data_IF_620219484289
#
_entry.id   IF_620219484289
#
_cell.length_a   1.000
_cell.length_b   1.000
_cell.length_c   1.000
_cell.angle_alpha   90.00
_cell.angle_beta   90.00
_cell.angle_gamma   90.00
#
_symmetry.space_group_name_H-M   'P 1'
#
loop_
_entity.id
_entity.type
_entity.pdbx_description
1 polymer ?
#
# COMPACT_ATOMS: atom_id res chain seq x y z
N UNK A 1 -8.72 6.49 -4.51
CA UNK A 1 -6.77 6.41 -4.04
C UNK A 1 -6.19 5.43 -3.52
N UNK A 2 -4.98 5.00 -3.55
CA UNK A 2 -4.08 4.19 -3.02
C UNK A 2 -3.54 4.48 -1.38
N UNK A 3 -3.96 3.62 -0.89
CA UNK A 3 -3.46 4.06 0.50
C UNK A 3 -2.46 3.06 1.01
N UNK A 4 -1.20 3.72 1.36
CA UNK A 4 -0.33 2.37 2.26
C UNK A 4 -0.31 1.88 3.42
N UNK A 5 -0.07 0.75 3.39
CA UNK A 5 0.07 -0.18 4.69
C UNK A 5 1.50 -0.35 5.10
N UNK A 6 1.90 -0.40 6.36
CA UNK A 6 2.89 -0.67 6.64
C UNK A 6 3.76 -1.76 6.39
N UNK A 7 3.02 -2.51 6.11
CA UNK A 7 3.45 -4.05 5.67
C UNK A 7 4.10 -4.08 3.91
N UNK A 8 5.22 -4.39 4.64
CA UNK A 8 6.34 -5.06 3.24
C UNK A 8 6.14 -6.15 2.67
N UNK A 9 5.91 -6.32 1.07
CA UNK A 9 5.84 -7.23 0.67
C UNK A 9 7.16 -8.45 0.81
N UNK A 10 6.61 -9.72 1.24
CA UNK A 10 7.05 -10.51 1.65
C UNK A 10 8.39 -11.14 0.49
N UNK A 11 7.90 -10.74 -0.82
CA UNK A 11 8.57 -11.58 -1.98
C UNK A 11 9.42 -10.55 -2.33
N UNK A 12 9.24 -9.14 -2.13
CA UNK A 12 9.95 -8.36 -2.88
C UNK A 12 9.94 -7.06 -2.16
N UNK A 13 11.36 -7.18 -1.24
CA UNK A 13 11.49 -6.01 -0.13
C UNK A 13 11.42 -4.77 -0.74
N UNK A 14 11.44 -4.02 -2.39
CA UNK A 14 11.04 -3.16 -2.77
C UNK A 14 9.45 -2.46 -2.77
N UNK A 15 8.90 -3.34 -2.62
CA UNK A 15 7.72 -3.01 -2.62
C UNK A 15 6.36 -3.24 -1.58
N UNK A 16 5.75 -2.29 -1.40
CA UNK A 16 4.34 -2.76 0.12
C UNK A 16 3.09 -2.51 -0.12
N UNK A 17 2.53 -3.26 0.58
CA UNK A 17 1.34 -3.28 0.69
C UNK A 17 0.61 -2.01 0.65
N UNK A 18 -0.83 -1.73 -0.07
CA UNK A 18 -1.46 -0.84 -0.40
C UNK A 18 -2.81 -1.10 -0.29
N UNK A 19 -3.57 -0.28 -0.12
CA UNK A 19 -5.78 -0.71 -0.10
C UNK A 19 -5.97 0.23 -0.91
N UNK A 20 -7.03 0.08 -1.59
CA UNK A 20 -8.04 1.10 -2.54
C UNK A 20 -9.29 0.66 -1.97
N UNK A 21 -9.84 1.69 -1.00
CA UNK A 21 -10.90 1.55 -0.37
C UNK A 21 -12.32 2.06 -1.19
N UNK A 22 -11.79 1.95 -2.30
CA UNK A 22 -13.12 2.38 -3.44
C UNK A 22 -13.85 1.55 -3.58
N UNK A 23 -13.14 0.14 -4.53
CA UNK A 23 -13.71 -1.02 -4.74
C UNK A 23 -13.49 -2.03 -3.79
N UNK A 24 -12.21 -1.86 -2.58
CA UNK A 24 -12.37 -2.73 -1.61
C UNK A 24 -11.15 -3.76 -1.91
N UNK A 25 -10.30 -3.64 -2.63
CA UNK A 25 -9.27 -4.32 -2.97
C UNK A 25 -7.78 -3.91 -2.43
N UNK A 26 -6.53 -5.36 -2.35
CA UNK A 26 -5.28 -4.33 -2.01
C UNK A 26 -4.49 -5.35 -2.90
N UNK A 27 -3.56 -4.59 -3.27
CA UNK A 27 -2.46 -4.62 -4.23
C UNK A 27 -1.05 -4.07 -3.44
N UNK A 28 -0.07 -4.84 -4.00
CA UNK A 28 1.33 -4.29 -4.07
C UNK A 28 1.70 -3.43 -4.95
N UNK A 29 2.73 -2.46 -4.33
CA UNK A 29 3.65 -1.40 -5.27
C UNK A 29 4.70 -1.19 -4.47
N UNK A 30 5.42 -0.54 -5.23
CA UNK A 30 6.99 -0.31 -5.49
C UNK A 30 6.70 1.03 -4.60
N UNK A 31 7.55 0.50 -3.18
CA UNK A 31 8.20 1.58 -2.04
C UNK A 31 8.62 3.28 -2.61
N UNK A 32 8.85 3.18 -3.94
CA UNK A 32 9.46 4.45 -4.89
C UNK A 32 8.24 5.14 -5.45
N UNK A 33 6.88 4.26 -4.80
CA UNK A 33 5.66 5.59 -6.14
C UNK A 33 4.66 6.02 -5.11
N UNK A 34 3.92 6.64 -5.55
CA UNK A 34 3.27 8.07 -4.69
C UNK A 34 2.05 7.22 -4.33
N UNK A 35 1.77 6.86 -3.01
CA UNK A 35 0.33 6.59 -2.55
C UNK A 35 -0.05 7.58 -1.13
N UNK A 36 -1.26 7.58 -1.06
CA UNK A 36 -1.72 8.08 0.22
C UNK A 36 -1.13 7.56 1.70
N UNK A 37 -0.64 8.23 2.77
CA UNK A 37 -1.00 7.66 3.97
C UNK A 37 -2.29 8.13 4.54
N UNK A 38 -3.12 6.81 5.29
CA UNK A 38 -3.87 7.51 5.98
C UNK A 38 -3.66 6.97 7.49
N UNK A 39 -3.74 8.19 8.69
CA UNK A 39 -3.83 7.90 9.98
C UNK A 39 -4.41 7.58 10.71
N UNK A 40 -4.42 6.71 10.99
CA UNK A 40 -5.51 6.15 12.10
C UNK A 40 -4.54 5.78 13.60
N UNK A 41 -5.53 6.11 14.35
CA UNK A 41 -5.78 5.51 16.02
C UNK A 41 -5.89 4.25 16.90
#
# INVERSE_FOLDING_TARGET
>A
SLYWSSTTYKNNSSNAWVVYFKDGDDYWNYKSNKSLALCVR
#
